data_IF_361143691180
#
_entry.id   IF_361143691180
#
_cell.length_a   1.000
_cell.length_b   1.000
_cell.length_c   1.000
_cell.angle_alpha   90.00
_cell.angle_beta   90.00
_cell.angle_gamma   90.00
#
_symmetry.space_group_name_H-M   'P 1'
#
loop_
_entity.id
_entity.type
_entity.pdbx_description
1 polymer ?
#
# COMPACT_ATOMS: atom_id res chain seq x y z
N UNK A 1 0.74 19.45 21.55
CA UNK A 1 0.87 18.46 20.68
C UNK A 1 -0.43 16.95 21.21
N UNK A 2 -1.42 17.07 20.64
CA UNK A 2 -2.15 16.09 20.41
C UNK A 2 -1.64 14.96 19.36
N UNK A 3 -1.36 13.72 20.60
CA UNK A 3 -1.37 12.71 19.48
C UNK A 3 -1.79 12.78 18.11
N UNK A 4 -1.37 12.66 16.83
CA UNK A 4 -2.29 12.38 15.86
C UNK A 4 -3.03 11.67 16.10
N UNK A 5 -4.80 12.04 16.03
CA UNK A 5 -5.88 11.16 16.37
C UNK A 5 -5.79 10.72 14.86
N UNK A 6 -5.42 9.41 14.45
CA UNK A 6 -6.03 8.55 13.58
C UNK A 6 -7.67 8.63 13.23
N UNK A 7 -7.62 8.99 12.43
CA UNK A 7 -9.08 8.97 11.98
C UNK A 7 -10.02 7.79 12.09
N UNK A 8 -10.54 7.02 12.91
CA UNK A 8 -10.77 5.65 12.80
C UNK A 8 -12.08 5.52 12.09
N UNK A 9 -12.64 6.74 11.98
CA UNK A 9 -14.00 6.46 10.58
C UNK A 9 -13.41 6.06 9.26
N UNK A 10 -12.18 7.23 8.65
CA UNK A 10 -11.33 6.85 7.90
C UNK A 10 -10.73 5.23 7.60
N UNK A 11 -10.05 5.53 8.43
CA UNK A 11 -9.63 3.35 8.70
C UNK A 11 -10.48 2.79 8.65
N UNK A 12 -11.63 2.69 9.42
CA UNK A 12 -13.05 1.58 8.75
C UNK A 12 -13.38 1.76 7.17
N UNK A 13 -13.20 2.28 6.60
CA UNK A 13 -13.52 2.77 5.27
C UNK A 13 -12.70 2.80 4.79
N UNK A 14 -10.96 2.52 4.65
CA UNK A 14 -10.10 2.08 4.27
C UNK A 14 -10.04 0.54 4.48
N UNK A 15 -10.19 -0.12 5.78
CA UNK A 15 -10.09 -1.40 6.03
C UNK A 15 -11.33 -2.07 5.13
N UNK A 16 -12.29 -1.62 4.71
CA UNK A 16 -13.63 -2.13 3.65
C UNK A 16 -13.18 -2.13 2.58
N UNK A 17 -12.10 -1.51 1.97
CA UNK A 17 -11.67 -1.44 0.35
C UNK A 17 -10.64 -2.75 0.41
N UNK A 18 -9.53 -2.97 1.34
CA UNK A 18 -9.04 -4.10 1.45
C UNK A 18 -9.20 -5.04 1.53
N UNK A 19 -11.28 -5.38 2.71
CA UNK A 19 -11.27 -6.56 2.34
C UNK A 19 -12.46 -6.34 1.40
N UNK A 20 -12.49 -5.90 -0.09
CA UNK A 20 -12.83 -5.84 -1.10
C UNK A 20 -12.06 -6.89 -2.22
N UNK A 21 -10.47 -6.37 -2.22
CA UNK A 21 -9.69 -7.14 -2.85
C UNK A 21 -9.76 -9.00 -3.11
N UNK A 22 -9.80 -8.93 -4.08
CA UNK A 22 -9.93 -10.30 -4.23
C UNK A 22 -8.57 -11.32 -4.03
N UNK A 23 -7.71 -10.71 -3.49
CA UNK A 23 -6.42 -11.26 -3.29
C UNK A 23 -6.27 -11.42 -2.02
N UNK A 24 -7.13 -10.39 -1.32
CA UNK A 24 -6.52 -10.25 -0.02
C UNK A 24 -7.73 -11.10 1.10
N UNK A 25 -6.87 -11.84 2.46
CA UNK A 25 -7.61 -13.07 2.52
C UNK A 25 -8.08 -12.25 4.72
N UNK A 26 -6.96 -11.22 5.05
CA UNK A 26 -7.49 -10.52 6.43
C UNK A 26 -7.20 -9.43 6.34
N UNK A 27 -7.32 -8.51 7.37
CA UNK A 27 -7.24 -7.40 7.25
C UNK A 27 -7.61 -6.60 9.06
N UNK A 28 -6.54 -6.17 9.73
CA UNK A 28 -6.08 -5.82 10.60
C UNK A 28 -6.00 -4.64 10.98
N UNK A 29 -6.08 -4.09 12.84
CA UNK A 29 -5.19 -2.61 12.46
C UNK A 29 -3.90 -3.43 13.42
N UNK A 30 -3.02 -2.78 13.40
CA UNK A 30 -1.55 -2.87 13.43
C UNK A 30 -0.71 -2.00 14.95
N UNK A 31 -0.39 -2.12 15.90
CA UNK A 31 -0.04 -3.59 16.61
C UNK A 31 -1.18 -4.23 17.25
N UNK A 32 -2.66 -3.44 17.07
CA UNK A 32 -3.80 -3.83 17.70
C UNK A 32 -4.81 -2.99 17.48
N UNK A 33 -6.00 -3.66 17.52
CA UNK A 33 -7.49 -3.05 17.24
C UNK A 33 -7.62 -1.77 18.36
N UNK A 34 -7.32 -2.09 19.43
CA UNK A 34 -7.33 -0.42 20.21
C UNK A 34 -6.62 0.68 19.79
N UNK A 35 -5.44 0.46 19.58
CA UNK A 35 -4.39 0.97 19.22
C UNK A 35 -4.40 1.86 17.72
N UNK A 36 -4.85 1.11 16.69
CA UNK A 36 -5.64 1.37 15.37
C UNK A 36 -3.95 2.36 14.72
N UNK A 37 -3.23 1.84 14.72
CA UNK A 37 -1.86 2.77 14.23
C UNK A 37 -2.17 2.99 12.44
N UNK A 38 -2.02 1.87 12.33
CA UNK A 38 -2.52 1.48 10.63
C UNK A 38 -3.22 0.26 10.62
N UNK A 39 -3.84 -0.37 9.24
CA UNK A 39 -3.89 -1.39 8.38
C UNK A 39 -2.77 -2.26 7.96
N UNK A 40 -2.62 -3.30 8.38
CA UNK A 40 -2.05 -4.55 7.89
C UNK A 40 -3.32 -5.82 7.07
N UNK A 41 -2.81 -5.96 5.97
CA UNK A 41 -3.59 -7.12 5.18
C UNK A 41 -2.93 -8.13 4.67
N UNK A 42 -3.45 -9.34 5.03
CA UNK A 42 -2.71 -10.62 4.49
C UNK A 42 -3.29 -11.18 3.12
N UNK A 43 -2.12 -11.53 2.06
CA UNK A 43 -2.25 -11.79 0.45
C UNK A 43 -2.41 -12.69 -0.08
N UNK A 44 -3.08 -13.74 -0.39
CA UNK A 44 -2.56 -15.01 -0.82
C UNK A 44 -2.50 -14.79 -2.07
N UNK A 45 -1.03 -15.53 -1.85
CA UNK A 45 -0.07 -15.95 -2.91
C UNK A 45 -0.60 -16.55 -4.06
N UNK A 46 -1.53 -17.40 -4.15
CA UNK A 46 -2.02 -18.02 -4.99
C UNK A 46 -3.14 -17.10 -5.83
N UNK A 47 -3.98 -15.94 -5.07
CA UNK A 47 -4.52 -15.19 -5.80
C UNK A 47 -3.83 -14.01 -6.61
N UNK A 48 -2.75 -13.97 -6.69
CA UNK A 48 -2.34 -13.25 -7.19
C UNK A 48 -1.58 -13.10 -8.54
N UNK A 49 -1.63 -12.63 -9.35
CA UNK A 49 -0.88 -13.29 -11.11
C UNK A 49 0.33 -12.62 -11.32
N UNK A 50 1.83 -13.43 -11.60
CA UNK A 50 1.56 -14.94 -11.33
C UNK A 50 1.77 -14.79 -9.82
N UNK A 51 1.59 -16.05 -9.36
CA UNK A 51 1.62 -16.39 -8.16
C UNK A 51 2.72 -16.64 -7.52
N UNK A 52 3.30 -15.93 -6.04
CA UNK A 52 4.43 -16.05 -5.43
C UNK A 52 5.22 -16.81 -4.91
N UNK A 53 4.00 -17.79 -4.73
CA UNK A 53 4.50 -18.91 -3.50
C UNK A 53 4.24 -19.30 -2.33
N UNK A 54 4.82 -20.02 -1.27
CA UNK A 54 3.88 -20.27 -0.12
C UNK A 54 3.33 -19.21 1.00
N UNK A 55 4.61 -18.25 0.80
CA UNK A 55 4.31 -17.31 1.82
C UNK A 55 3.80 -16.54 1.54
N UNK A 56 2.74 -15.54 2.41
CA UNK A 56 1.51 -14.83 2.68
C UNK A 56 2.69 -13.41 2.34
N UNK A 57 1.71 -12.52 1.27
CA UNK A 57 2.67 -11.46 0.55
C UNK A 57 1.79 -10.74 2.48
N UNK A 58 2.25 -9.30 2.10
CA UNK A 58 1.42 -8.11 2.73
C UNK A 58 1.17 -6.42 2.52
N UNK A 59 -0.16 -5.78 2.59
CA UNK A 59 0.06 -4.15 2.19
C UNK A 59 -0.10 -3.83 3.48
N UNK A 60 0.49 -3.16 3.71
CA UNK A 60 0.23 -2.23 5.13
C UNK A 60 -0.30 -0.70 4.31
N UNK A 61 -0.87 -0.25 5.19
CA UNK A 61 -1.68 1.29 5.15
C UNK A 61 -1.35 2.42 5.77
N UNK A 62 -1.20 3.40 5.84
CA UNK A 62 -0.96 4.40 6.85
C UNK A 62 -0.94 5.69 6.66
N UNK A 63 -1.97 6.46 6.68
CA UNK A 63 -2.84 7.67 6.36
C UNK A 63 -3.41 8.69 8.05
N UNK A 64 -2.43 9.76 7.31
CA UNK A 64 -3.26 11.32 8.31
C UNK A 64 -3.35 12.43 7.35
N UNK A 65 -4.74 12.34 7.46
CA UNK A 65 -4.79 13.73 6.98
C UNK A 65 -4.42 14.94 7.53
N UNK A 66 -3.65 15.72 6.64
CA UNK A 66 -2.81 16.83 6.84
C UNK A 66 -3.35 17.91 5.57
N UNK A 67 -3.52 19.20 6.33
CA UNK A 67 -3.89 20.08 5.36
C UNK A 67 -2.67 20.56 4.43
N UNK A 68 -2.28 21.72 3.08
CA UNK A 68 -3.52 21.09 2.36
C UNK A 68 -3.37 19.35 1.84
N UNK A 69 -2.46 18.75 1.97
CA UNK A 69 -2.33 17.36 1.32
C UNK A 69 -2.01 16.09 2.35
N UNK A 70 -3.02 15.39 2.21
CA UNK A 70 -2.82 14.43 2.84
C UNK A 70 -1.05 13.75 3.01
N UNK A 71 -1.09 12.93 4.13
CA UNK A 71 0.18 12.12 4.30
C UNK A 71 -0.18 10.39 3.99
N UNK A 72 0.34 10.24 3.31
CA UNK A 72 0.08 8.42 3.34
C UNK A 72 1.58 7.62 2.59
N UNK A 73 1.17 6.22 3.29
CA UNK A 73 2.03 5.33 2.53
C UNK A 73 0.92 3.60 2.66
N UNK A 74 1.32 3.20 0.99
CA UNK A 74 0.38 1.83 1.04
C UNK A 74 1.50 0.97 0.61
N UNK A 75 2.04 0.46 1.21
CA UNK A 75 3.84 -0.83 1.08
C UNK A 75 2.92 -2.11 0.67
N UNK A 76 3.44 -2.97 -0.25
CA UNK A 76 3.34 -4.56 -0.29
C UNK A 76 4.62 -5.25 -0.31
N UNK A 77 4.78 -5.78 0.40
CA UNK A 77 6.18 -6.72 0.68
C UNK A 77 5.17 -8.30 -0.05
N UNK A 78 6.52 -8.75 -0.67
CA UNK A 78 6.21 -10.41 -0.94
C UNK A 78 7.57 -11.06 -0.33
N UNK A 79 7.24 -11.70 0.67
CA UNK A 79 8.79 -13.04 0.89
C UNK A 79 9.28 -13.76 0.15
N UNK A 80 8.47 -14.59 -0.54
CA UNK A 80 8.84 -15.29 -2.04
C UNK A 80 9.65 -14.57 -2.71
N UNK A 81 9.58 -13.49 -3.13
CA UNK A 81 10.34 -12.42 -4.39
C UNK A 81 10.97 -11.87 -4.50
N UNK A 82 10.99 -11.22 -2.65
CA UNK A 82 11.71 -10.44 -2.74
C UNK A 82 11.51 -9.01 -3.02
N UNK A 83 10.13 -9.00 -3.46
CA UNK A 83 9.72 -7.58 -4.55
C UNK A 83 9.44 -6.85 -2.82
N UNK A 84 8.91 -5.34 -2.71
CA UNK A 84 8.93 -4.24 -2.47
C UNK A 84 8.79 -3.48 -3.11
N UNK A 85 7.25 -3.14 -2.98
CA UNK A 85 6.57 -1.58 -3.60
C UNK A 85 5.71 -0.82 -3.18
N UNK A 86 5.61 0.18 -3.30
CA UNK A 86 4.68 1.21 -2.83
C UNK A 86 4.46 2.62 -3.24
N UNK A 87 2.90 3.34 -2.75
CA UNK A 87 1.97 4.54 -3.39
C UNK A 87 2.72 5.39 -1.83
N UNK A 88 3.55 6.47 -2.15
CA UNK A 88 3.94 7.05 -1.22
C UNK A 88 4.03 8.76 -1.04
N UNK A 89 2.45 9.58 -0.23
CA UNK A 89 2.82 11.34 -0.25
C UNK A 89 3.75 11.27 1.16
N UNK A 90 4.94 11.55 1.23
CA UNK A 90 5.19 12.55 2.13
C UNK A 90 6.52 13.04 1.82
N UNK A 91 7.16 14.45 2.82
CA UNK A 91 8.22 15.16 2.60
C UNK A 91 9.51 15.10 1.73
N UNK A 92 9.56 13.52 1.75
CA UNK A 92 10.50 13.00 0.56
C UNK A 92 10.57 13.05 -0.60
N UNK A 93 11.48 13.12 -0.99
CA UNK A 93 10.87 13.09 -2.79
C UNK A 93 10.54 14.15 -3.69
N UNK A 94 10.24 15.22 -3.18
CA UNK A 94 9.65 16.42 -3.50
C UNK A 94 10.02 16.73 -4.87
N UNK A 95 10.87 15.93 -5.60
CA UNK A 95 11.26 16.58 -6.98
C UNK A 95 10.48 15.91 -7.95
N UNK A 96 9.51 14.63 -7.43
CA UNK A 96 8.80 13.88 -8.03
C UNK A 96 7.37 14.39 -8.08
N UNK A 97 7.25 15.18 -7.40
CA UNK A 97 5.61 15.86 -7.17
C UNK A 97 5.07 15.21 -6.14
N UNK A 98 4.21 15.28 -5.97
CA UNK A 98 2.78 14.95 -4.72
C UNK A 98 2.82 13.95 -4.05
N UNK A 99 3.03 12.92 -4.41
CA UNK A 99 3.07 11.88 -4.75
C UNK A 99 4.21 10.78 -5.55
N UNK A 100 4.74 10.06 -5.32
CA UNK A 100 5.76 8.68 -6.15
C UNK A 100 5.39 7.48 -5.42
N UNK A 101 5.74 6.50 -6.62
CA UNK A 101 5.76 5.06 -6.67
C UNK A 101 7.49 4.47 -6.35
N UNK A 102 7.64 3.63 -5.09
CA UNK A 102 8.86 3.09 -4.97
C UNK A 102 8.51 1.29 -4.98
N UNK A 103 9.54 1.12 -5.62
CA UNK A 103 10.13 -0.48 -6.06
C UNK A 103 11.31 -0.78 -5.35
N UNK A 104 11.46 -2.20 -5.21
CA UNK A 104 12.79 -3.27 -5.13
C UNK A 104 12.17 -4.38 -5.76
N UNK A 105 13.35 -4.90 -6.87
CA UNK A 105 13.15 -6.39 -6.83
C UNK A 105 14.73 -6.91 -6.03
N UNK A 106 14.41 -8.25 -5.98
CA UNK A 106 15.96 -8.74 -5.88
C UNK A 106 17.12 -8.56 -6.72
N UNK A 107 16.65 -7.97 -7.69
CA UNK A 107 18.19 -7.69 -8.40
C UNK A 107 18.66 -6.40 -8.17
N UNK A 108 18.00 -5.64 -7.30
CA UNK A 108 18.50 -4.40 -7.17
C UNK A 108 18.95 -4.38 -5.72
N UNK A 109 20.00 -3.23 -5.92
CA UNK A 109 20.58 -2.70 -4.63
C UNK A 109 20.49 -1.36 -4.33
N UNK A 110 19.48 -1.01 -4.34
CA UNK A 110 18.59 0.11 -3.81
C UNK A 110 17.27 0.47 -4.87
N UNK A 111 16.31 0.78 -3.74
CA UNK A 111 14.58 0.87 -4.48
C UNK A 111 14.95 2.45 -5.57
N UNK A 112 13.99 2.14 -6.46
CA UNK A 112 13.56 2.94 -7.45
C UNK A 112 12.59 3.71 -7.49
N UNK A 113 12.39 4.86 -8.07
CA UNK A 113 11.33 5.50 -7.77
C UNK A 113 10.75 6.83 -9.08
N UNK A 114 9.76 6.72 -8.76
CA UNK A 114 9.16 7.20 -9.80
C UNK A 114 8.11 8.43 -9.33
N UNK A 115 7.53 9.50 -10.18
CA UNK A 115 6.49 10.54 -10.10
C UNK A 115 4.97 9.61 -10.55
N UNK A 116 4.10 9.62 -9.48
CA UNK A 116 2.74 9.30 -9.49
C UNK A 116 1.92 10.23 -9.52
N UNK A 117 0.42 10.18 -10.41
CA UNK A 117 -0.40 10.89 -10.09
C UNK A 117 -1.55 9.87 -10.24
N UNK A 118 -2.73 10.76 -9.11
CA UNK A 118 -3.51 9.61 -8.98
C UNK A 118 -5.26 10.70 -9.49
N UNK A 119 -6.22 10.11 -10.17
CA UNK A 119 -7.00 10.36 -10.61
C UNK A 119 -8.20 10.50 -9.15
N UNK A 120 -7.79 9.23 -8.12
CA UNK A 120 -8.83 9.39 -6.96
C UNK A 120 -8.74 11.07 -6.06
N UNK A 121 -9.13 11.75 -5.85
CA UNK A 121 -9.13 12.81 -5.00
C UNK A 121 -8.96 12.28 -2.99
N UNK A 122 -10.24 11.02 -3.25
CA UNK A 122 -10.12 10.95 -1.76
C UNK A 122 -9.61 9.20 -1.73
N UNK A 123 -9.39 9.40 0.21
CA UNK A 123 -8.52 8.25 0.39
C UNK A 123 -8.92 7.06 0.20
N UNK A 124 -10.17 6.26 -0.06
CA UNK A 124 -10.68 5.46 0.17
C UNK A 124 -10.42 5.10 -1.70
N UNK A 125 -10.57 5.83 -2.21
CA UNK A 125 -10.84 5.92 -4.33
C UNK A 125 -9.13 5.87 -4.53
N UNK A 126 -8.45 6.58 -3.72
CA UNK A 126 -6.64 6.24 -3.91
C UNK A 126 -6.55 4.84 -3.67
N UNK A 127 -6.92 4.65 -2.43
CA UNK A 127 -6.51 2.92 -1.81
C UNK A 127 -6.94 2.11 -2.92
N UNK A 128 -8.35 2.23 -3.53
CA UNK A 128 -8.82 1.36 -4.42
C UNK A 128 -7.95 1.22 -5.93
N UNK A 129 -7.71 2.70 -6.08
CA UNK A 129 -6.16 2.88 -7.24
C UNK A 129 -5.68 1.99 -7.36
N UNK A 130 -5.30 2.41 -6.13
CA UNK A 130 -3.41 1.41 -5.73
C UNK A 130 -3.52 -0.18 -5.85
N UNK A 131 -4.63 -0.65 -5.20
CA UNK A 131 -4.80 -2.06 -5.37
C UNK A 131 -5.26 -2.67 -6.64
N UNK A 132 -6.06 -1.67 -7.38
CA UNK A 132 -6.01 -1.95 -9.30
C UNK A 132 -4.83 -1.97 -9.52
N UNK A 133 -3.94 -0.74 -9.59
CA UNK A 133 -2.42 -1.12 -10.24
C UNK A 133 -1.61 -2.57 -9.54
N UNK A 134 -1.48 -2.31 -8.18
CA UNK A 134 -1.01 -3.40 -7.24
C UNK A 134 -1.18 -4.67 -8.37
N UNK A 135 -2.33 -5.24 -8.10
CA UNK A 135 -2.50 -6.76 -8.52
C UNK A 135 -2.51 -6.79 -10.22
N UNK A 136 -3.24 -5.38 -10.75
CA UNK A 136 -3.88 -5.81 -12.26
C UNK A 136 -1.93 -5.57 -13.42
N UNK A 137 -1.99 -4.82 -13.06
CA UNK A 137 0.11 -4.08 -13.09
C UNK A 137 1.29 -4.52 -12.70
N UNK A 138 1.44 -4.25 -11.37
CA UNK A 138 2.74 -3.87 -10.58
C UNK A 138 3.54 -5.64 -10.31
N UNK A 139 2.29 -6.29 -10.24
CA UNK A 139 3.19 -7.62 -9.54
C UNK A 139 3.14 -7.96 -10.74
N UNK A 140 2.42 -8.44 -12.04
CA UNK A 140 3.05 -8.91 -13.29
C UNK A 140 4.02 -8.61 -13.94
N UNK A 141 4.10 -7.07 -13.94
CA UNK A 141 5.57 -6.46 -14.63
C UNK A 141 6.70 -7.01 -13.94
N UNK A 142 6.57 -7.00 -12.02
CA UNK A 142 8.20 -7.09 -11.54
C UNK A 142 8.27 -8.50 -11.12
N UNK A 143 7.14 -8.86 -11.13
CA UNK A 143 7.28 -10.65 -10.87
C UNK A 143 7.43 -11.43 -11.68
N UNK A 144 7.40 -11.61 -13.15
CA UNK A 144 7.72 -12.02 -14.01
C UNK A 144 8.87 -12.45 -14.26
N UNK A 145 8.85 -13.98 -14.01
CA UNK A 145 9.96 -15.15 -13.83
C UNK A 145 10.79 -15.43 -15.50
#
# INVERSE_FOLDING_TARGET
MTPDAENPALYRTLRDVLQRQAEVVSVWFEPDAIQKRFLAAEVDPHRVVPATGPDPPRVEVHWKLTPPHDEFRIDYADPNTAFHCGWHQDADHDDLGAAHFQYQTISMERPAYESTVFEAESPPKLLWECCEALFEDVIPEYTRT
#
